data_IF_338587647915
#
_entry.id   IF_338587647915
#
_cell.length_a   1.000
_cell.length_b   1.000
_cell.length_c   1.000
_cell.angle_alpha   90.00
_cell.angle_beta   90.00
_cell.angle_gamma   90.00
#
_symmetry.space_group_name_H-M   'P 1'
#
loop_
_entity.id
_entity.type
_entity.pdbx_description
1 polymer ?
#
# COMPACT_ATOMS: atom_id res chain seq x y z
N UNK A 1 34.83 4.79 -16.80
CA UNK A 1 34.14 4.21 -16.22
C UNK A 1 33.03 3.54 -17.31
N UNK A 2 32.72 2.13 -17.95
CA UNK A 2 32.13 2.07 -19.09
C UNK A 2 30.68 2.55 -18.09
N UNK A 3 29.09 2.97 -18.90
CA UNK A 3 28.10 2.92 -17.93
C UNK A 3 27.48 1.40 -18.32
N UNK A 4 27.12 0.63 -17.51
CA UNK A 4 26.16 -0.31 -17.81
C UNK A 4 24.68 0.12 -18.25
N UNK A 5 24.43 -0.79 -19.04
CA UNK A 5 23.57 -0.67 -20.09
C UNK A 5 22.09 -0.50 -19.36
N UNK A 6 20.93 0.41 -19.14
CA UNK A 6 19.95 0.56 -18.79
C UNK A 6 19.15 -0.65 -18.67
N UNK A 7 19.11 -1.52 -17.16
CA UNK A 7 18.06 -3.01 -17.61
C UNK A 7 16.73 -2.34 -17.57
N UNK A 8 16.01 -3.09 -18.68
CA UNK A 8 14.44 -2.72 -18.97
C UNK A 8 13.68 -3.67 -17.85
N UNK A 9 13.13 -3.26 -17.18
CA UNK A 9 12.60 -3.80 -15.65
C UNK A 9 10.71 -3.60 -15.89
N UNK A 10 10.14 -4.39 -15.87
CA UNK A 10 8.99 -4.60 -15.89
C UNK A 10 8.39 -4.90 -14.67
N UNK A 11 7.58 -3.45 -14.01
CA UNK A 11 6.73 -3.95 -12.64
C UNK A 11 5.08 -4.01 -12.67
N UNK A 12 4.54 -5.32 -12.76
CA UNK A 12 2.90 -5.44 -12.63
C UNK A 12 2.11 -5.74 -11.23
N UNK A 13 1.55 -4.60 -11.09
CA UNK A 13 0.49 -4.45 -9.87
C UNK A 13 0.51 -5.88 -9.82
N UNK A 14 0.40 -6.30 -8.57
CA UNK A 14 0.05 -8.31 -7.90
C UNK A 14 -1.84 -7.10 -7.43
N UNK A 15 -2.77 -8.16 -7.55
CA UNK A 15 -3.56 -8.03 -7.09
C UNK A 15 -4.23 -7.08 -5.72
N UNK A 16 -4.71 -6.37 -5.48
CA UNK A 16 -4.65 -6.31 -3.83
C UNK A 16 -5.66 -7.46 -3.14
N UNK A 17 -5.54 -7.75 -1.77
CA UNK A 17 -5.88 -8.17 -0.97
C UNK A 17 -7.35 -7.97 0.18
N UNK A 18 -7.93 -8.82 0.19
CA UNK A 18 -8.77 -8.07 1.24
C UNK A 18 -8.56 -8.97 2.55
N UNK A 19 -8.50 -7.93 3.64
CA UNK A 19 -8.35 -8.33 5.05
C UNK A 19 -9.23 -8.31 6.08
N UNK A 20 -9.19 -9.00 7.39
CA UNK A 20 -9.67 -8.35 9.01
C UNK A 20 -9.30 -7.08 9.13
N UNK A 21 -9.81 -6.55 9.21
CA UNK A 21 -9.49 -4.68 10.28
C UNK A 21 -9.70 -5.10 11.52
N UNK A 22 -8.40 -5.14 12.86
CA UNK A 22 -8.90 -5.25 14.15
C UNK A 22 -9.43 -4.34 14.49
N UNK A 23 -10.02 -3.00 13.93
CA UNK A 23 -10.50 -1.67 14.16
C UNK A 23 -11.68 -1.93 14.60
N UNK A 24 -12.34 -1.93 13.22
CA UNK A 24 -13.46 -1.88 12.93
C UNK A 24 -14.48 -3.08 12.88
N UNK A 25 -13.70 -4.53 12.93
CA UNK A 25 -13.98 -5.65 13.15
C UNK A 25 -15.02 -5.72 11.84
N UNK A 26 -14.23 -5.38 10.80
CA UNK A 26 -14.89 -5.65 9.41
C UNK A 26 -13.85 -6.31 8.46
N UNK A 27 -14.41 -7.19 7.40
CA UNK A 27 -13.25 -7.75 5.84
C UNK A 27 -13.19 -6.76 5.33
N UNK A 28 -12.69 -5.55 5.33
CA UNK A 28 -12.72 -4.51 4.42
C UNK A 28 -11.28 -3.63 4.59
N UNK A 29 -10.13 -4.65 5.18
CA UNK A 29 -8.74 -3.75 4.87
C UNK A 29 -8.16 -4.26 3.35
N UNK A 30 -8.13 -2.99 3.12
CA UNK A 30 -7.01 -3.21 1.70
C UNK A 30 -5.56 -3.38 2.00
N UNK A 31 -5.02 -4.44 1.13
CA UNK A 31 -3.64 -4.64 2.05
C UNK A 31 -2.95 -4.96 0.31
N UNK A 32 -1.60 -4.63 0.06
CA UNK A 32 -0.97 -4.17 -0.66
C UNK A 32 0.39 -4.68 -0.23
N UNK A 33 1.75 -4.40 -1.42
CA UNK A 33 3.14 -4.77 -1.10
C UNK A 33 3.62 -3.78 -2.08
N UNK A 34 4.61 -2.95 -0.97
CA UNK A 34 5.69 -2.06 -1.63
C UNK A 34 6.40 -2.63 -2.07
N UNK A 35 6.57 -2.17 -3.58
CA UNK A 35 7.55 -2.59 -4.39
C UNK A 35 8.86 -1.30 -4.46
N UNK A 36 9.82 -1.85 -4.55
CA UNK A 36 10.75 -1.24 -4.57
C UNK A 36 12.11 -1.71 -6.33
N UNK A 37 12.28 -0.83 -7.12
CA UNK A 37 12.86 -0.70 -8.27
C UNK A 37 14.29 -0.05 -7.78
N UNK A 38 15.16 -1.17 -8.32
CA UNK A 38 16.86 -0.46 -8.34
C UNK A 38 17.24 -0.89 -9.43
N UNK A 39 18.73 -0.92 -9.88
CA UNK A 39 19.45 -1.22 -10.95
C UNK A 39 19.58 -2.80 -10.83
N UNK A 40 19.36 -3.46 -9.40
CA UNK A 40 20.05 -4.70 -9.08
C UNK A 40 18.34 -5.47 -9.29
N UNK A 41 17.44 -5.21 -9.04
CA UNK A 41 15.83 -5.60 -9.45
C UNK A 41 14.84 -5.29 -8.85
N UNK A 42 13.78 -5.81 -8.55
CA UNK A 42 12.48 -5.38 -7.75
C UNK A 42 12.41 -6.29 -6.35
N UNK A 43 12.62 -5.49 -5.21
CA UNK A 43 12.62 -6.10 -3.93
C UNK A 43 11.16 -5.92 -3.43
N UNK A 44 10.47 -6.65 -2.19
CA UNK A 44 9.14 -5.74 -1.20
C UNK A 44 10.00 -5.52 -0.30
N UNK A 45 9.56 -4.06 -0.14
CA UNK A 45 9.94 -3.59 1.01
C UNK A 45 9.57 -3.43 2.09
N UNK A 46 7.87 -3.63 1.74
CA UNK A 46 6.96 -3.13 2.88
C UNK A 46 5.80 -3.70 2.41
N UNK A 47 4.88 -3.88 3.31
CA UNK A 47 3.17 -3.78 3.41
C UNK A 47 2.83 -2.51 3.50
N UNK A 48 1.77 -2.08 2.72
CA UNK A 48 0.48 -1.09 2.94
C UNK A 48 -0.86 -1.71 3.48
N UNK A 49 -1.43 -1.32 4.26
CA UNK A 49 -2.69 -1.33 4.60
C UNK A 49 -3.45 0.01 4.67
N UNK A 50 -4.96 -0.36 4.08
CA UNK A 50 -5.94 0.81 4.26
C UNK A 50 -7.58 0.19 4.70
N UNK A 51 -8.16 0.80 5.53
CA UNK A 51 -9.14 0.38 5.60
C UNK A 51 -10.06 1.63 5.49
N UNK A 52 -10.90 1.79 4.71
CA UNK A 52 -12.20 2.76 3.99
C UNK A 52 -13.11 2.95 5.32
N UNK A 53 -13.46 2.09 5.89
CA UNK A 53 -14.62 2.34 7.31
C UNK A 53 -13.65 3.08 8.15
N UNK A 54 -12.46 2.82 8.72
CA UNK A 54 -11.67 3.38 9.48
C UNK A 54 -10.87 4.99 8.88
N UNK A 55 -11.27 5.11 7.95
CA UNK A 55 -10.08 6.04 6.93
C UNK A 55 -11.42 7.49 7.12
N UNK A 56 -12.58 7.20 7.18
CA UNK A 56 -13.49 7.87 7.68
C UNK A 56 -13.35 9.20 8.50
N UNK A 57 -12.46 8.85 9.66
CA UNK A 57 -11.87 9.66 10.92
C UNK A 57 -10.96 10.91 10.74
N UNK A 58 -10.33 11.20 9.18
CA UNK A 58 -9.55 11.77 9.05
C UNK A 58 -10.07 13.34 8.27
N UNK A 59 -11.53 13.59 7.37
CA UNK A 59 -11.74 14.52 7.09
C UNK A 59 -12.85 14.97 7.51
N UNK A 60 -13.06 15.07 8.77
CA UNK A 60 -13.97 16.34 9.49
C UNK A 60 -13.26 16.89 10.94
N UNK A 61 -12.77 18.16 10.91
CA UNK A 61 -12.46 19.06 12.19
C UNK A 61 -13.30 19.26 12.91
N UNK A 62 -14.88 18.58 13.33
CA UNK A 62 -15.55 19.17 13.90
C UNK A 62 -16.89 18.33 14.49
N UNK A 63 -16.61 17.25 14.20
CA UNK A 63 -17.85 15.93 15.04
C UNK A 63 -17.37 15.73 16.75
N UNK A 64 -17.48 17.29 17.35
CA UNK A 64 -17.58 16.93 18.81
C UNK A 64 -17.55 18.00 19.57
N UNK A 65 -19.19 18.29 19.16
CA UNK A 65 -20.18 18.49 20.06
C UNK A 65 -21.74 18.63 19.94
N UNK A 66 -22.31 17.74 20.91
CA UNK A 66 -24.05 17.59 20.74
C UNK A 66 -24.63 16.39 21.71
#
# INVERSE_FOLDING_TARGET
MARTPPLTVFVTPGPAREDWCPACKAQTRLTGDILMLTPDGVSVVGTWTACEICDDDFDTPEAGRG
#
